data_IF_081026060144
#
_entry.id   IF_081026060144
#
_cell.length_a   1.000
_cell.length_b   1.000
_cell.length_c   1.000
_cell.angle_alpha   90.00
_cell.angle_beta   90.00
_cell.angle_gamma   90.00
#
_symmetry.space_group_name_H-M   'P 1'
#
loop_
_entity.id
_entity.type
_entity.pdbx_description
1 polymer ?
#
# COMPACT_ATOMS: atom_id res chain seq x y z
N UNK A 1 -4.13 -16.62 28.76
CA UNK A 1 -3.44 -17.07 27.38
C UNK A 1 -2.42 -16.26 27.16
N UNK A 2 -1.10 -16.73 27.22
CA UNK A 2 -0.16 -15.89 27.30
C UNK A 2 0.44 -15.64 25.67
N UNK A 3 0.67 -13.78 26.02
CA UNK A 3 0.96 -12.91 24.96
C UNK A 3 2.00 -13.23 24.51
N UNK A 4 2.34 -13.94 23.24
CA UNK A 4 3.54 -14.25 22.63
C UNK A 4 4.20 -13.02 22.72
N UNK A 5 5.35 -12.96 23.15
CA UNK A 5 6.46 -12.11 22.57
C UNK A 5 6.05 -11.47 20.88
N UNK A 6 6.02 -10.59 20.35
CA UNK A 6 5.94 -10.02 19.24
C UNK A 6 7.68 -10.55 18.80
N UNK A 7 7.56 -11.31 18.06
CA UNK A 7 9.21 -12.15 17.27
C UNK A 7 9.54 -10.59 16.94
N UNK A 8 10.66 -9.93 17.00
CA UNK A 8 11.22 -8.82 16.15
C UNK A 8 11.84 -9.32 14.93
N UNK A 9 10.73 -9.29 13.84
CA UNK A 9 11.13 -9.48 12.28
C UNK A 9 12.15 -9.29 12.12
N UNK A 10 13.18 -9.60 11.64
CA UNK A 10 14.22 -9.00 11.70
C UNK A 10 14.17 -8.84 9.86
N UNK A 11 14.63 -7.72 9.63
CA UNK A 11 14.18 -7.47 8.31
C UNK A 11 15.36 -8.07 7.02
N UNK A 12 14.61 -8.76 6.55
CA UNK A 12 15.53 -9.69 4.90
C UNK A 12 16.03 -8.76 3.79
N UNK A 13 17.18 -8.18 4.07
CA UNK A 13 17.63 -7.47 2.98
C UNK A 13 17.90 -8.13 1.73
N UNK A 14 17.87 -9.20 1.47
CA UNK A 14 18.02 -9.79 0.53
C UNK A 14 16.24 -10.13 -0.16
N UNK A 15 15.50 -9.39 0.15
CA UNK A 15 14.21 -9.75 0.24
C UNK A 15 14.10 -9.24 -1.49
N UNK A 16 13.78 -7.88 -1.39
CA UNK A 16 13.78 -7.08 -2.51
C UNK A 16 14.36 -8.19 -4.04
N UNK A 17 15.78 -8.47 -3.86
CA UNK A 17 16.22 -9.35 -5.42
C UNK A 17 15.63 -10.38 -5.50
N UNK A 18 15.22 -11.48 -4.42
CA UNK A 18 14.28 -12.37 -4.52
C UNK A 18 12.96 -12.47 -4.82
N UNK A 19 12.05 -11.17 -5.03
CA UNK A 19 10.96 -11.35 -5.35
C UNK A 19 11.55 -10.64 -7.16
N UNK A 20 11.76 -9.86 -7.05
CA UNK A 20 12.38 -9.56 -8.75
C UNK A 20 12.79 -11.10 -9.31
N UNK A 21 13.53 -11.98 -8.88
CA UNK A 21 14.08 -13.04 -9.48
C UNK A 21 12.67 -14.28 -9.55
N UNK A 22 12.09 -14.18 -8.65
CA UNK A 22 10.80 -14.66 -8.78
C UNK A 22 9.66 -14.31 -10.15
N UNK A 23 9.81 -13.21 -9.69
CA UNK A 23 8.59 -12.39 -10.95
C UNK A 23 8.90 -12.62 -12.51
N UNK A 24 11.11 -12.39 -12.80
CA UNK A 24 11.00 -12.99 -13.69
C UNK A 24 11.02 -14.33 -14.51
N UNK A 25 11.06 -15.20 -13.56
CA UNK A 25 10.80 -16.74 -13.93
C UNK A 25 9.36 -17.08 -13.81
N UNK A 26 8.73 -16.34 -13.74
CA UNK A 26 7.32 -16.44 -13.66
C UNK A 26 6.81 -16.53 -14.52
N UNK A 27 7.86 -14.86 -15.46
CA UNK A 27 7.24 -14.47 -17.06
C UNK A 27 5.86 -13.37 -16.80
N UNK A 28 5.68 -13.06 -15.51
CA UNK A 28 4.24 -12.45 -15.29
C UNK A 28 4.46 -10.99 -16.01
N UNK A 29 2.90 -10.19 -16.57
CA UNK A 29 2.82 -9.03 -17.32
C UNK A 29 2.76 -8.21 -16.49
N UNK A 30 2.18 -8.42 -15.15
CA UNK A 30 1.22 -7.90 -13.81
C UNK A 30 1.93 -8.56 -12.71
N UNK A 31 2.41 -7.48 -12.02
CA UNK A 31 1.92 -8.19 -10.42
C UNK A 31 1.81 -7.38 -9.21
N UNK A 32 1.00 -7.45 -8.38
CA UNK A 32 0.71 -6.47 -6.80
C UNK A 32 1.54 -7.06 -6.00
N UNK A 33 2.01 -6.24 -5.40
CA UNK A 33 3.30 -6.31 -4.34
C UNK A 33 2.72 -5.79 -2.97
N UNK A 34 2.54 -6.56 -1.70
CA UNK A 34 2.16 -5.63 -0.62
C UNK A 34 3.20 -6.19 0.76
N UNK A 35 3.04 -5.38 1.84
CA UNK A 35 3.55 -5.90 2.87
C UNK A 35 2.84 -5.64 4.20
N UNK A 36 3.57 -6.38 5.38
CA UNK A 36 2.30 -5.99 6.54
C UNK A 36 3.16 -4.36 7.06
N UNK A 37 2.06 -4.21 8.20
CA UNK A 37 2.95 -2.67 8.62
C UNK A 37 3.96 -2.96 9.32
N UNK A 38 5.23 -2.07 8.78
CA UNK A 38 6.86 -1.87 9.91
C UNK A 38 6.71 -0.81 10.90
N UNK A 39 5.54 -0.68 11.78
CA UNK A 39 5.42 0.16 12.78
C UNK A 39 7.05 0.70 13.98
N UNK A 40 7.41 -0.92 13.46
CA UNK A 40 8.98 -1.29 14.29
C UNK A 40 10.25 -0.16 13.81
N UNK A 41 10.06 0.19 11.93
CA UNK A 41 10.87 0.55 11.29
C UNK A 41 10.89 2.30 11.08
N UNK A 42 11.69 3.02 11.43
CA UNK A 42 11.52 4.43 11.25
C UNK A 42 10.99 4.67 10.07
N UNK A 43 11.20 4.33 8.96
CA UNK A 43 10.40 4.55 7.85
C UNK A 43 9.50 3.63 7.03
N UNK A 44 8.77 2.99 8.29
CA UNK A 44 7.68 2.06 7.92
C UNK A 44 7.87 0.81 7.09
N UNK A 45 8.82 0.80 6.62
CA UNK A 45 9.44 0.01 5.67
C UNK A 45 9.86 0.44 4.06
N UNK A 46 9.33 1.68 3.55
CA UNK A 46 9.14 2.60 2.81
C UNK A 46 10.57 2.15 1.50
N UNK A 47 11.86 2.06 2.34
CA UNK A 47 13.21 2.22 1.42
C UNK A 47 13.12 0.03 1.35
N UNK A 48 12.21 -0.57 2.01
CA UNK A 48 12.34 -1.73 0.98
C UNK A 48 11.15 -2.11 0.12
N UNK A 49 10.37 -1.26 -0.18
CA UNK A 49 9.35 -0.84 -1.21
C UNK A 49 10.09 -0.47 -2.46
N UNK A 50 11.10 0.60 -2.63
CA UNK A 50 11.34 1.07 -3.37
C UNK A 50 12.53 0.44 -4.01
N UNK A 51 13.36 -0.15 -3.24
CA UNK A 51 14.80 -1.56 -3.52
C UNK A 51 13.82 -2.38 -4.06
N UNK A 52 12.55 -2.91 -4.00
CA UNK A 52 11.97 -4.19 -4.54
C UNK A 52 11.23 -3.09 -5.52
N UNK A 53 10.88 -2.44 -6.16
CA UNK A 53 10.14 -1.95 -6.93
C UNK A 53 11.48 -1.90 -8.17
N UNK A 54 12.82 -1.33 -7.32
CA UNK A 54 13.86 -1.07 -8.88
C UNK A 54 14.45 -2.70 -9.42
N UNK A 55 14.27 -3.19 -8.44
CA UNK A 55 15.13 -4.48 -8.70
C UNK A 55 14.13 -5.33 -9.64
N UNK A 56 12.63 -5.22 -9.87
CA UNK A 56 11.65 -5.93 -10.27
C UNK A 56 11.93 -4.96 -12.01
N UNK A 57 11.68 -3.62 -11.77
CA UNK A 57 12.31 -2.40 -13.08
C UNK A 57 13.21 -3.50 -13.56
N UNK A 58 14.67 -3.71 -13.05
CA UNK A 58 15.67 -4.25 -13.86
C UNK A 58 15.91 -5.65 -14.24
N UNK A 59 15.11 -6.55 -13.49
CA UNK A 59 14.83 -7.83 -13.93
C UNK A 59 13.64 -8.19 -14.79
N UNK A 60 12.48 -7.12 -15.05
CA UNK A 60 11.20 -6.78 -15.75
C UNK A 60 10.99 -6.05 -16.25
N UNK A 61 11.53 -5.54 -17.12
CA UNK A 61 11.43 -3.92 -17.94
C UNK A 61 10.21 -3.50 -18.20
N UNK A 62 9.56 -4.77 -18.82
CA UNK A 62 8.17 -4.84 -19.09
C UNK A 62 7.05 -5.05 -18.38
N UNK A 63 7.26 -5.62 -17.16
CA UNK A 63 5.89 -5.80 -16.88
C UNK A 63 5.86 -4.96 -15.61
N UNK A 64 4.11 -4.80 -15.75
CA UNK A 64 3.47 -3.39 -14.91
C UNK A 64 3.43 -3.93 -13.30
N UNK A 65 3.67 -2.94 -12.50
CA UNK A 65 3.76 -3.16 -10.60
C UNK A 65 2.67 -2.40 -9.79
N UNK A 66 1.74 -3.01 -9.63
CA UNK A 66 0.70 -2.41 -8.43
C UNK A 66 1.74 -2.20 -7.32
N UNK A 67 1.49 -1.55 -6.74
CA UNK A 67 1.99 -1.82 -5.04
C UNK A 67 0.18 -1.30 -4.53
N UNK A 68 0.11 -2.42 -3.52
CA UNK A 68 -0.87 -2.25 -1.99
C UNK A 68 -0.16 -1.86 -0.94
N UNK A 69 0.52 -0.68 -0.42
CA UNK A 69 0.62 0.27 0.24
C UNK A 69 0.09 -0.24 1.71
N UNK A 70 0.89 -0.34 3.04
CA UNK A 70 0.89 0.58 4.08
C UNK A 70 -0.24 1.80 4.42
N UNK A 71 -0.84 2.03 5.35
CA UNK A 71 -0.97 3.84 5.84
C UNK A 71 0.47 4.21 6.02
N UNK A 72 1.41 3.94 6.22
CA UNK A 72 2.68 4.88 6.67
C UNK A 72 2.61 5.68 7.97
N UNK A 73 1.26 5.71 8.73
CA UNK A 73 1.14 6.73 9.95
C UNK A 73 0.87 7.52 9.43
N UNK A 74 0.41 8.05 7.73
CA UNK A 74 0.22 9.51 7.17
C UNK A 74 1.85 9.93 6.75
N UNK A 75 2.61 9.14 7.29
CA UNK A 75 3.59 10.12 6.86
C UNK A 75 4.44 9.80 5.10
N UNK A 76 3.81 11.15 4.58
CA UNK A 76 3.57 11.63 3.17
C UNK A 76 5.07 10.91 2.36
N UNK A 77 6.66 11.32 3.49
CA UNK A 77 7.78 11.29 2.78
C UNK A 77 7.81 9.64 2.52
N UNK A 78 7.52 8.43 3.02
CA UNK A 78 7.47 7.29 3.05
C UNK A 78 6.44 6.91 1.75
N UNK A 79 5.22 8.06 1.96
CA UNK A 79 4.49 7.26 0.39
C UNK A 79 5.89 8.01 -0.93
N UNK A 80 6.47 8.95 -0.66
CA UNK A 80 7.47 9.58 -1.76
C UNK A 80 8.39 9.14 -2.02
N UNK A 81 8.48 8.08 -1.11
CA UNK A 81 9.89 6.96 -1.30
C UNK A 81 9.57 5.92 -1.87
N UNK A 82 8.16 6.02 -1.92
CA UNK A 82 7.42 4.70 -3.11
C UNK A 82 7.00 4.57 -4.39
N UNK A 83 6.91 5.93 -4.45
CA UNK A 83 5.93 6.74 -5.90
C UNK A 83 7.79 7.29 -6.69
N UNK A 84 8.63 7.78 -6.10
CA UNK A 84 9.85 7.93 -6.46
C UNK A 84 10.20 6.79 -7.43
N UNK A 85 10.15 5.61 -6.91
CA UNK A 85 10.63 3.93 -7.40
C UNK A 85 9.54 3.52 -8.68
N UNK A 86 8.36 4.29 -8.89
CA UNK A 86 7.74 3.93 -10.39
C UNK A 86 6.76 3.05 -10.04
N UNK A 87 5.92 2.73 -9.81
CA UNK A 87 4.91 1.84 -9.47
C UNK A 87 3.75 2.30 -10.58
N UNK A 88 3.34 1.57 -11.27
CA UNK A 88 2.79 1.88 -12.42
C UNK A 88 1.15 2.12 -12.15
N UNK A 89 0.53 1.45 -10.47
CA UNK A 89 -0.56 1.21 -9.98
C UNK A 89 0.05 1.90 -8.13
N UNK A 90 -0.46 2.79 -7.66
CA UNK A 90 -0.37 2.80 -6.85
C UNK A 90 -1.39 3.03 -5.77
N UNK A 91 -1.65 1.58 -5.00
CA UNK A 91 -3.31 0.73 -4.66
C UNK A 91 -3.10 1.73 -2.70
N UNK A 92 -4.10 1.53 -2.22
CA UNK A 92 -4.07 1.94 -0.63
C UNK A 92 -5.69 1.60 0.03
N UNK A 93 -5.88 0.65 0.16
CA UNK A 93 -7.13 0.14 0.72
C UNK A 93 -7.96 0.78 1.98
N UNK A 94 -8.99 1.84 1.62
CA UNK A 94 -9.81 2.09 2.65
C UNK A 94 -10.59 0.93 3.38
N UNK A 95 -10.86 -0.28 2.85
CA UNK A 95 -11.84 -1.00 3.79
C UNK A 95 -12.72 -1.34 3.66
N UNK A 96 -13.40 -0.13 4.82
CA UNK A 96 -14.53 0.28 4.92
C UNK A 96 -15.35 1.50 5.20
N UNK A 97 -16.58 2.22 5.83
CA UNK A 97 -17.19 3.36 6.06
C UNK A 97 -16.50 3.93 7.07
N UNK A 98 -16.69 5.36 7.08
CA UNK A 98 -16.24 6.22 8.34
C UNK A 98 -16.72 5.93 9.48
N UNK A 99 -17.71 5.77 10.13
CA UNK A 99 -18.62 4.83 10.80
C UNK A 99 -17.74 3.99 11.52
N UNK A 100 -17.68 2.97 10.37
CA UNK A 100 -17.17 1.19 11.04
C UNK A 100 -15.07 1.50 10.93
N UNK A 101 -14.95 2.06 10.58
CA UNK A 101 -13.16 2.16 10.43
C UNK A 101 -12.89 1.83 11.67
N UNK A 102 -12.68 2.96 12.62
CA UNK A 102 -12.01 2.47 13.85
C UNK A 102 -11.97 0.76 14.27
N UNK A 103 -13.35 0.36 14.01
CA UNK A 103 -14.08 -0.93 14.39
C UNK A 103 -12.71 -2.16 13.21
N UNK A 104 -12.81 -1.65 12.08
CA UNK A 104 -12.13 -2.65 11.34
C UNK A 104 -10.80 -2.29 11.22
N UNK A 105 -10.15 -1.26 11.53
CA UNK A 105 -8.81 -0.91 11.05
C UNK A 105 -8.67 -0.06 12.14
N UNK A 106 -8.60 -0.21 12.98
CA UNK A 106 -8.36 0.21 14.55
C UNK A 106 -6.47 1.15 14.90
N UNK A 107 -5.96 0.83 14.12
CA UNK A 107 -4.35 1.27 14.28
C UNK A 107 -4.31 2.61 12.72
N UNK A 108 -5.07 2.28 11.71
CA UNK A 108 -4.94 3.31 10.91
C UNK A 108 -5.77 4.72 10.98
N UNK A 109 -6.07 4.95 9.76
CA UNK A 109 -7.28 6.32 10.31
C UNK A 109 -8.03 6.34 8.84
N UNK A 110 -9.12 6.87 8.62
CA UNK A 110 -9.78 7.12 7.64
C UNK A 110 -9.18 8.54 6.52
N UNK A 111 -8.70 9.82 7.18
CA UNK A 111 -8.05 10.95 6.56
C UNK A 111 -6.27 10.45 6.54
N UNK A 112 -5.84 9.55 6.58
CA UNK A 112 -4.69 9.10 6.27
C UNK A 112 -4.56 8.47 5.10
N UNK A 113 -5.04 7.57 4.94
CA UNK A 113 -5.45 6.85 3.94
C UNK A 113 -6.27 7.57 2.65
N UNK A 114 -7.15 8.28 2.69
CA UNK A 114 -7.63 9.98 2.07
C UNK A 114 -6.06 10.34 1.80
N UNK A 115 -5.20 11.24 2.51
CA UNK A 115 -4.14 11.67 2.06
C UNK A 115 -3.30 11.15 1.35
N UNK A 116 -2.83 9.79 1.55
CA UNK A 116 -1.83 8.73 1.05
C UNK A 116 -2.46 8.94 -0.43
N UNK A 117 -3.73 8.48 -0.58
CA UNK A 117 -4.13 8.44 -2.24
C UNK A 117 -4.28 9.61 -3.12
N UNK A 118 -4.24 10.93 -2.10
CA UNK A 118 -4.53 12.13 -2.62
C UNK A 118 -2.78 12.89 -3.03
N UNK A 119 -2.58 12.38 -1.74
CA UNK A 119 -0.70 12.98 -2.13
C UNK A 119 -0.03 11.98 -3.03
N UNK A 120 -0.17 11.02 -3.59
CA UNK A 120 0.27 10.06 -4.78
C UNK A 120 -0.37 10.88 -6.24
N UNK A 121 -1.39 11.60 -6.10
CA UNK A 121 -1.93 12.06 -7.48
C UNK A 121 -1.53 13.25 -7.38
N UNK A 122 -1.77 14.10 -6.29
CA UNK A 122 -0.73 14.86 -6.66
C UNK A 122 0.64 15.28 -6.96
N UNK A 123 1.46 14.41 -6.60
CA UNK A 123 2.67 14.38 -7.09
C UNK A 123 3.34 13.88 -7.88
N UNK A 124 2.14 12.74 -8.30
CA UNK A 124 2.33 12.18 -10.17
C UNK A 124 1.00 12.13 -10.59
N UNK A 125 0.68 13.23 -11.23
CA UNK A 125 -0.74 12.87 -12.27
C UNK A 125 -0.91 12.10 -12.96
N UNK A 126 0.01 11.25 -13.33
CA UNK A 126 0.30 9.96 -14.65
C UNK A 126 -0.13 8.97 -13.64
N UNK A 127 0.31 8.66 -12.65
CA UNK A 127 0.34 7.68 -11.39
C UNK A 127 -1.36 6.99 -11.28
N UNK A 128 -1.79 6.11 -11.54
CA UNK A 128 -3.27 5.58 -11.06
C UNK A 128 -3.07 4.96 -9.52
N UNK A 129 -4.30 5.66 -8.94
CA UNK A 129 -4.62 5.60 -7.78
C UNK A 129 -5.83 4.58 -7.81
N UNK A 130 -5.60 3.50 -6.83
CA UNK A 130 -6.48 2.64 -6.68
C UNK A 130 -6.61 2.49 -4.69
N UNK A 131 -8.43 2.24 -4.60
CA UNK A 131 -8.26 1.95 -3.50
C UNK A 131 -9.61 0.51 -3.19
N UNK A 132 -10.05 0.06 -2.32
CA UNK A 132 -10.52 -1.16 -1.93
C UNK A 132 -11.86 -0.63 -0.73
N UNK A 133 -12.85 -1.09 -0.96
CA UNK A 133 -13.74 -1.49 0.47
C UNK A 133 -14.49 -2.68 0.44
N UNK A 134 -14.43 -3.33 1.56
CA UNK A 134 -14.72 -4.39 1.64
C UNK A 134 -16.67 -4.14 2.08
N UNK A 135 -17.36 -4.63 1.34
CA UNK A 135 -18.87 -4.70 1.97
C UNK A 135 -19.64 -5.83 2.86
N UNK A 136 -20.30 -5.78 3.73
CA UNK A 136 -21.53 -6.94 4.30
C UNK A 136 -20.56 -6.57 5.89
N UNK A 137 -19.80 -5.53 6.19
CA UNK A 137 -19.35 -5.27 7.31
C UNK A 137 -20.01 -4.63 8.45
N UNK A 138 -21.56 -3.97 7.90
CA UNK A 138 -22.52 -3.70 8.56
C UNK A 138 -22.82 -1.86 8.18
N UNK A 139 -21.84 -1.49 6.97
CA UNK A 139 -22.19 -0.54 6.11
C UNK A 139 -23.15 -0.54 5.53
N UNK A 140 -23.91 0.89 5.46
CA UNK A 140 -25.07 0.84 4.36
C UNK A 140 -24.99 1.25 3.28
N UNK A 141 -25.98 1.07 1.88
CA UNK A 141 -25.38 1.66 0.73
C UNK A 141 -24.89 3.13 0.16
N UNK A 142 -25.93 3.92 0.93
CA UNK A 142 -25.58 4.98 0.82
C UNK A 142 -23.82 5.70 1.71
N UNK A 143 -23.61 5.07 2.59
CA UNK A 143 -22.00 5.29 2.96
C UNK A 143 -20.95 4.55 2.12
N UNK A 144 -21.63 3.75 1.44
CA UNK A 144 -20.83 3.47 0.31
C UNK A 144 -20.47 4.25 -0.70
N UNK A 145 -21.53 4.57 -1.21
CA UNK A 145 -21.71 5.90 -2.38
C UNK A 145 -20.84 7.05 -1.73
N UNK A 146 -21.30 7.43 -0.41
CA UNK A 146 -20.11 8.25 -0.19
C UNK A 146 -18.62 8.08 0.22
N UNK A 147 -18.09 7.14 0.26
CA UNK A 147 -16.74 6.67 0.18
C UNK A 147 -16.13 6.62 -1.28
N UNK A 148 -17.10 6.13 -2.19
CA UNK A 148 -16.56 6.03 -3.39
C UNK A 148 -16.56 7.83 -4.03
N UNK A 149 -17.15 8.82 -3.97
CA UNK A 149 -17.26 9.98 -4.14
C UNK A 149 -15.79 10.74 -3.05
N UNK A 150 -15.68 10.63 -2.23
CA UNK A 150 -14.97 10.77 -1.51
C UNK A 150 -13.40 10.80 -2.30
N UNK A 151 -12.94 8.55 -2.23
CA UNK A 151 -12.29 8.84 -3.29
C UNK A 151 -12.14 9.16 -4.76
N UNK A 152 -13.46 9.23 -4.75
CA UNK A 152 -12.77 10.29 -6.69
C UNK A 152 -12.35 11.81 -6.33
N UNK A 153 -12.85 12.54 -5.41
CA UNK A 153 -12.56 14.06 -4.91
C UNK A 153 -10.86 13.68 -4.70
N UNK A 154 -10.35 12.64 -4.63
CA UNK A 154 -8.95 12.74 -4.34
C UNK A 154 -7.88 11.83 -5.45
#
# INVERSE_FOLDING_TARGET
>A
MARREPRRRIVQSLEPGRVAVAVEKLGLNHVVITSVDRDDLPDGGAGIWARTLHACHEHAPRMTIEVLVPDFKGNLRDVDTVLDAGPDVFAHNLETVPRLFRKVQPQDKYEWAMSTLGHARELDPLVLTKSGIMVGLGGTFDEVVEVMRDLRAV
#
